data_IF_347185648082
#
_entry.id   IF_347185648082
#
_cell.length_a   1.000
_cell.length_b   1.000
_cell.length_c   1.000
_cell.angle_alpha   90.00
_cell.angle_beta   90.00
_cell.angle_gamma   90.00
#
_symmetry.space_group_name_H-M   'P 1'
#
loop_
_entity.id
_entity.type
_entity.pdbx_description
1 polymer ?
2 water ?
#
# COMPACT_ATOMS: atom_id res chain seq x y z
N UNK A 20 -31.17 17.69 23.90
CA UNK A 20 -30.79 16.35 23.48
C UNK A 20 -31.02 16.13 21.97
N UNK A 21 -29.99 15.62 21.27
CA UNK A 21 -29.99 15.38 19.83
C UNK A 21 -30.86 14.13 19.53
N UNK A 22 -31.77 14.20 18.54
CA UNK A 22 -32.57 13.02 18.16
C UNK A 22 -31.94 12.39 16.95
N UNK A 23 -31.68 11.05 17.00
CA UNK A 23 -31.04 10.25 15.97
C UNK A 23 -31.97 9.08 15.61
N UNK A 24 -32.24 8.93 14.29
CA UNK A 24 -33.06 7.87 13.71
C UNK A 24 -32.20 7.04 12.77
N UNK A 25 -32.09 5.72 13.02
CA UNK A 25 -31.25 4.82 12.25
C UNK A 25 -32.14 3.80 11.55
N UNK A 26 -32.04 3.75 10.20
CA UNK A 26 -32.78 2.84 9.33
C UNK A 26 -31.82 1.82 8.80
N UNK A 27 -31.78 0.62 9.39
CA UNK A 27 -30.85 -0.39 8.94
C UNK A 27 -31.50 -1.75 8.73
N UNK A 28 -30.86 -2.59 7.91
CA UNK A 28 -31.32 -3.95 7.58
C UNK A 28 -30.47 -5.03 8.28
N UNK A 29 -29.15 -4.86 8.23
CA UNK A 29 -28.12 -5.74 8.80
C UNK A 29 -28.19 -5.81 10.30
N UNK A 30 -27.90 -6.97 10.86
CA UNK A 30 -27.88 -7.16 12.31
C UNK A 30 -26.58 -6.58 12.88
N UNK A 31 -25.49 -6.65 12.08
CA UNK A 31 -24.15 -6.17 12.39
C UNK A 31 -24.12 -4.66 12.56
N UNK A 32 -24.95 -3.96 11.76
CA UNK A 32 -25.11 -2.52 11.87
C UNK A 32 -25.91 -2.24 13.15
N UNK A 33 -27.09 -2.89 13.28
CA UNK A 33 -28.00 -2.76 14.42
C UNK A 33 -27.27 -2.97 15.76
N UNK A 34 -26.33 -3.94 15.81
CA UNK A 34 -25.53 -4.27 16.98
C UNK A 34 -24.51 -3.19 17.27
N UNK A 35 -23.78 -2.73 16.25
CA UNK A 35 -22.75 -1.71 16.38
C UNK A 35 -23.38 -0.40 16.89
N UNK A 36 -24.46 0.02 16.22
CA UNK A 36 -25.25 1.22 16.51
C UNK A 36 -25.84 1.12 17.95
N UNK A 37 -26.31 -0.06 18.36
CA UNK A 37 -26.85 -0.33 19.70
C UNK A 37 -25.83 -0.22 20.82
N UNK A 38 -24.60 -0.73 20.57
CA UNK A 38 -23.46 -0.65 21.48
C UNK A 38 -23.00 0.82 21.59
N UNK A 39 -22.97 1.54 20.48
CA UNK A 39 -22.58 2.94 20.41
C UNK A 39 -23.53 3.82 21.23
N UNK A 40 -24.86 3.57 21.16
CA UNK A 40 -25.90 4.34 21.87
C UNK A 40 -25.76 4.29 23.40
N UNK A 41 -25.27 3.14 23.97
CA UNK A 41 -25.11 2.94 25.43
C UNK A 41 -23.77 3.50 25.94
N UNK A 42 -22.93 4.04 25.03
CA UNK A 42 -21.64 4.63 25.35
C UNK A 42 -21.82 6.02 26.00
N UNK A 43 -20.90 6.35 26.93
CA UNK A 43 -20.84 7.60 27.70
C UNK A 43 -20.76 8.84 26.80
N UNK A 44 -20.01 8.77 25.68
CA UNK A 44 -19.84 9.89 24.74
C UNK A 44 -21.16 10.18 23.97
N UNK A 46 -24.27 10.32 25.50
CA UNK A 46 -25.22 10.67 26.56
C UNK A 46 -26.20 11.75 26.11
N UNK A 47 -25.72 12.76 25.34
CA UNK A 47 -26.50 13.89 24.83
C UNK A 47 -27.28 13.56 23.53
N UNK A 48 -27.57 12.26 23.30
CA UNK A 48 -28.31 11.80 22.13
C UNK A 48 -29.26 10.67 22.48
N UNK A 49 -30.42 10.64 21.79
CA UNK A 49 -31.44 9.59 21.90
C UNK A 49 -31.50 8.93 20.52
N UNK A 50 -30.99 7.71 20.43
CA UNK A 50 -30.93 6.94 19.19
C UNK A 50 -32.15 6.01 19.12
N UNK A 51 -32.81 5.98 17.95
CA UNK A 51 -33.97 5.14 17.66
C UNK A 51 -33.63 4.30 16.43
N UNK A 52 -33.67 2.97 16.56
CA UNK A 52 -33.36 2.10 15.42
C UNK A 52 -34.68 1.61 14.85
N UNK A 53 -34.83 1.74 13.52
CA UNK A 53 -36.00 1.36 12.72
C UNK A 53 -35.56 0.48 11.61
N UNK A 54 -36.39 -0.52 11.27
CA UNK A 54 -36.06 -1.45 10.19
C UNK A 54 -36.30 -0.80 8.81
N UNK A 55 -35.47 -1.19 7.86
CA UNK A 55 -35.53 -0.72 6.50
C UNK A 55 -34.32 0.11 6.10
N UNK A 56 -34.54 1.00 5.15
CA UNK A 56 -33.54 1.89 4.56
C UNK A 56 -34.20 3.12 3.99
N UNK A 58 -36.36 3.85 1.44
CA UNK A 58 -37.79 3.78 1.21
C UNK A 58 -38.58 4.06 2.48
N UNK A 59 -38.18 3.43 3.58
CA UNK A 59 -38.87 3.53 4.87
C UNK A 59 -38.69 4.92 5.46
N UNK A 60 -37.45 5.47 5.37
CA UNK A 60 -37.08 6.82 5.84
C UNK A 60 -37.90 7.92 5.13
N UNK A 61 -37.90 7.91 3.76
CA UNK A 61 -38.60 8.80 2.84
C UNK A 61 -40.12 8.80 3.09
N UNK A 62 -40.70 7.57 3.21
CA UNK A 62 -42.13 7.35 3.48
C UNK A 62 -42.54 7.95 4.82
N UNK A 63 -41.75 7.76 5.88
CA UNK A 63 -42.01 8.28 7.22
C UNK A 63 -41.83 9.80 7.28
N UNK A 64 -40.75 10.36 6.67
CA UNK A 64 -40.50 11.79 6.79
C UNK A 64 -41.33 12.63 5.84
N UNK A 65 -42.17 11.99 5.05
CA UNK A 65 -43.13 12.69 4.21
C UNK A 65 -44.29 13.23 5.03
N UNK A 66 -44.61 12.55 6.13
CA UNK A 66 -45.69 12.91 7.04
C UNK A 66 -45.25 13.38 8.42
N UNK A 67 -44.11 12.85 8.87
CA UNK A 67 -43.52 13.14 10.19
C UNK A 67 -42.30 14.03 9.99
N UNK A 68 -42.08 14.99 10.91
CA UNK A 68 -40.92 15.88 10.92
C UNK A 68 -39.65 15.00 11.18
N UNK A 69 -38.57 15.21 10.39
CA UNK A 69 -37.30 14.47 10.56
C UNK A 69 -36.56 14.88 11.83
N UNK A 70 -35.81 13.96 12.48
CA UNK A 70 -35.03 14.36 13.67
C UNK A 70 -33.73 15.12 13.27
N UNK A 71 -32.85 15.41 14.24
CA UNK A 71 -31.60 16.14 14.01
C UNK A 71 -30.63 15.41 13.09
N UNK A 72 -30.66 14.09 13.14
CA UNK A 72 -29.80 13.21 12.35
C UNK A 72 -30.55 11.94 11.96
N UNK A 73 -30.46 11.63 10.66
CA UNK A 73 -31.05 10.45 9.99
C UNK A 73 -29.87 9.61 9.44
N UNK A 74 -29.69 8.41 10.00
CA UNK A 74 -28.66 7.46 9.58
C UNK A 74 -29.36 6.37 8.75
N UNK A 75 -28.89 6.15 7.51
CA UNK A 75 -29.51 5.21 6.59
C UNK A 75 -28.48 4.21 6.04
N UNK A 76 -28.79 2.91 6.14
CA UNK A 76 -28.00 1.80 5.62
C UNK A 76 -28.49 1.50 4.21
N UNK A 77 -27.59 1.67 3.20
CA UNK A 77 -27.91 1.47 1.78
C UNK A 77 -26.76 0.83 1.01
N UNK A 78 -27.10 -0.23 0.24
CA UNK A 78 -26.12 -0.97 -0.57
C UNK A 78 -26.34 -0.68 -2.06
N UNK A 79 -27.11 0.39 -2.35
CA UNK A 79 -27.47 0.84 -3.69
C UNK A 79 -26.30 1.44 -4.44
N UNK A 80 -26.38 1.38 -5.79
CA UNK A 80 -25.42 1.95 -6.71
C UNK A 80 -25.39 3.46 -6.60
N UNK A 81 -24.30 4.09 -7.05
CA UNK A 81 -24.04 5.52 -6.99
C UNK A 81 -25.21 6.31 -7.57
N UNK A 82 -25.61 6.03 -8.84
CA UNK A 82 -26.72 6.71 -9.51
C UNK A 82 -28.05 6.65 -8.71
N UNK A 83 -28.40 5.47 -8.14
CA UNK A 83 -29.62 5.28 -7.37
C UNK A 83 -29.50 5.92 -5.99
N UNK A 84 -28.33 5.77 -5.32
CA UNK A 84 -28.08 6.34 -3.99
C UNK A 84 -28.26 7.86 -4.00
N UNK A 86 -30.08 9.70 -6.27
CA UNK A 86 -31.48 9.98 -6.54
C UNK A 86 -32.37 9.80 -5.29
N UNK A 87 -32.16 8.72 -4.50
CA UNK A 87 -32.94 8.42 -3.28
C UNK A 87 -32.63 9.45 -2.19
N UNK A 88 -31.39 9.96 -2.17
CA UNK A 88 -30.95 10.98 -1.22
C UNK A 88 -31.58 12.32 -1.52
N UNK A 89 -31.74 12.68 -2.82
CA UNK A 89 -32.39 13.92 -3.26
C UNK A 89 -33.83 13.95 -2.77
N UNK A 90 -34.54 12.83 -2.92
CA UNK A 90 -35.93 12.64 -2.53
C UNK A 90 -36.08 12.70 -0.98
N UNK A 91 -35.14 12.12 -0.23
CA UNK A 91 -35.18 12.16 1.23
C UNK A 91 -34.91 13.61 1.76
N UNK A 92 -33.94 14.33 1.14
CA UNK A 92 -33.60 15.70 1.51
C UNK A 92 -34.80 16.64 1.32
N UNK A 94 -38.00 15.80 1.90
CA UNK A 94 -38.97 15.54 2.99
C UNK A 94 -38.48 16.05 4.35
N UNK A 95 -37.15 16.02 4.54
CA UNK A 95 -36.50 16.40 5.79
C UNK A 95 -36.58 17.91 6.04
N UNK A 96 -36.82 18.27 7.31
CA UNK A 96 -36.88 19.64 7.78
C UNK A 96 -35.47 20.22 7.78
N UNK A 97 -35.25 21.45 7.25
CA UNK A 97 -33.95 22.14 7.19
C UNK A 97 -33.29 22.05 8.56
N UNK A 98 -32.04 21.60 8.56
CA UNK A 98 -31.27 21.40 9.79
C UNK A 98 -30.93 19.94 10.03
N UNK A 99 -31.66 19.04 9.34
CA UNK A 99 -31.50 17.60 9.37
C UNK A 99 -30.20 17.21 8.69
N UNK A 100 -29.42 16.39 9.38
CA UNK A 100 -28.16 15.89 8.86
C UNK A 100 -28.39 14.44 8.46
N UNK A 101 -27.63 13.99 7.44
CA UNK A 101 -27.73 12.64 6.92
C UNK A 101 -26.36 11.96 6.95
N UNK A 102 -26.34 10.71 7.40
CA UNK A 102 -25.20 9.81 7.37
C UNK A 102 -25.65 8.58 6.56
N UNK A 103 -24.77 8.07 5.69
CA UNK A 103 -25.06 6.90 4.86
C UNK A 103 -24.11 5.78 5.30
N UNK A 104 -24.65 4.57 5.52
CA UNK A 104 -23.88 3.37 5.87
C UNK A 104 -23.94 2.44 4.64
N UNK A 105 -22.77 2.19 4.02
CA UNK A 105 -22.68 1.41 2.80
C UNK A 105 -21.60 0.36 2.77
N UNK A 106 -21.58 -0.42 1.68
CA UNK A 106 -20.62 -1.52 1.49
C UNK A 106 -19.35 -1.09 0.75
N UNK A 107 -19.48 -0.09 -0.16
CA UNK A 107 -18.44 0.45 -1.01
C UNK A 107 -17.42 1.36 -0.24
N UNK A 108 -16.12 1.08 -0.40
CA UNK A 108 -15.00 1.82 0.17
C UNK A 108 -14.30 2.54 -0.99
N UNK A 109 -14.96 3.59 -1.53
CA UNK A 109 -14.53 4.39 -2.65
C UNK A 109 -14.44 5.85 -2.25
N UNK A 110 -13.29 6.49 -2.49
CA UNK A 110 -13.01 7.89 -2.15
C UNK A 110 -13.90 8.82 -3.02
N UNK A 111 -14.05 8.47 -4.30
CA UNK A 111 -14.87 9.19 -5.26
C UNK A 111 -16.34 9.23 -4.85
N UNK A 112 -16.85 8.11 -4.33
CA UNK A 112 -18.22 8.03 -3.82
C UNK A 112 -18.36 8.92 -2.56
N UNK A 113 -17.39 8.84 -1.63
CA UNK A 113 -17.41 9.63 -0.39
C UNK A 113 -17.47 11.14 -0.71
N UNK A 114 -16.68 11.58 -1.71
CA UNK A 114 -16.60 12.96 -2.19
C UNK A 114 -17.92 13.43 -2.78
N UNK A 115 -18.54 12.60 -3.65
CA UNK A 115 -19.80 12.87 -4.34
C UNK A 115 -20.93 13.08 -3.34
N UNK A 116 -20.93 12.27 -2.26
CA UNK A 116 -21.92 12.33 -1.19
C UNK A 116 -21.73 13.58 -0.37
N UNK A 117 -20.48 13.94 -0.05
CA UNK A 117 -20.17 15.12 0.77
C UNK A 117 -20.45 16.44 0.03
N UNK A 118 -20.36 16.44 -1.33
CA UNK A 118 -20.70 17.59 -2.18
C UNK A 118 -22.21 17.73 -2.31
N UNK A 119 -22.96 16.63 -2.09
CA UNK A 119 -24.42 16.58 -2.15
C UNK A 119 -25.06 17.02 -0.82
N UNK A 120 -24.28 17.16 0.24
CA UNK A 120 -24.81 17.53 1.54
C UNK A 120 -24.90 16.45 2.61
N UNK A 121 -24.40 15.22 2.30
CA UNK A 121 -24.35 14.12 3.28
C UNK A 121 -23.22 14.48 4.24
N UNK A 122 -23.48 14.38 5.55
CA UNK A 122 -22.54 14.74 6.59
C UNK A 122 -21.37 13.75 6.71
N UNK A 123 -21.65 12.47 6.49
CA UNK A 123 -20.62 11.44 6.56
C UNK A 123 -21.07 10.17 5.88
N UNK A 124 -20.08 9.36 5.47
CA UNK A 124 -20.30 8.06 4.87
C UNK A 124 -19.51 7.06 5.72
N UNK A 125 -20.21 6.02 6.20
CA UNK A 125 -19.64 4.94 6.99
C UNK A 125 -19.63 3.64 6.17
N UNK A 126 -18.43 3.03 5.97
CA UNK A 126 -18.19 1.79 5.21
C UNK A 126 -18.32 0.57 6.17
N UNK A 127 -19.10 -0.44 5.76
CA UNK A 127 -19.31 -1.69 6.51
C UNK A 127 -18.08 -2.61 6.35
N UNK A 128 -17.65 -3.38 7.37
CA UNK A 128 -18.20 -3.55 8.73
C UNK A 128 -17.98 -2.35 9.65
N UNK A 129 -19.07 -2.01 10.34
CA UNK A 129 -19.19 -0.87 11.24
C UNK A 129 -18.72 -1.22 12.66
N UNK A 130 -17.75 -0.46 13.17
CA UNK A 130 -17.26 -0.59 14.54
C UNK A 130 -18.09 0.38 15.41
N UNK A 131 -18.52 0.03 16.65
CA UNK A 131 -19.32 0.98 17.44
C UNK A 131 -18.66 2.36 17.63
N UNK A 133 -16.73 3.91 15.33
CA UNK A 133 -16.83 4.61 14.04
C UNK A 133 -18.10 5.46 14.02
N UNK A 134 -19.20 4.91 14.59
CA UNK A 134 -20.52 5.55 14.67
C UNK A 134 -20.51 6.73 15.67
N UNK A 135 -19.87 6.56 16.86
CA UNK A 135 -19.73 7.62 17.89
C UNK A 135 -18.93 8.78 17.27
N UNK A 136 -17.84 8.46 16.55
CA UNK A 136 -16.95 9.40 15.87
C UNK A 136 -17.71 10.23 14.83
N UNK A 137 -18.44 9.54 13.91
CA UNK A 137 -19.25 10.11 12.83
C UNK A 137 -20.32 11.09 13.34
N UNK A 138 -20.97 10.76 14.47
CA UNK A 138 -22.01 11.57 15.12
C UNK A 138 -21.38 12.84 15.64
N UNK A 139 -20.21 12.73 16.31
CA UNK A 139 -19.47 13.89 16.85
C UNK A 139 -18.96 14.80 15.72
N UNK A 140 -18.48 14.20 14.64
CA UNK A 140 -18.01 14.86 13.41
C UNK A 140 -19.13 15.77 12.84
N UNK A 141 -20.39 15.26 12.77
CA UNK A 141 -21.58 15.96 12.29
C UNK A 141 -21.83 17.25 13.03
N UNK A 142 -21.73 17.20 14.38
CA UNK A 142 -21.99 18.34 15.25
C UNK A 142 -20.69 18.83 15.89
N UNK B 20 -10.34 -16.49 10.13
CA UNK B 20 -9.19 -17.33 10.46
C UNK B 20 -8.55 -17.92 9.19
N UNK B 21 -7.24 -17.74 9.05
CA UNK B 21 -6.43 -18.21 7.92
C UNK B 21 -6.20 -19.74 8.04
N UNK B 22 -6.48 -20.49 6.97
CA UNK B 22 -6.26 -21.94 6.92
C UNK B 22 -4.90 -22.24 6.32
N UNK B 23 -4.08 -23.01 7.03
CA UNK B 23 -2.71 -23.39 6.61
C UNK B 23 -2.55 -24.87 6.72
N UNK B 24 -2.09 -25.50 5.63
CA UNK B 24 -1.75 -26.92 5.59
C UNK B 24 -0.27 -27.03 5.40
N UNK B 25 0.42 -27.86 6.22
CA UNK B 25 1.87 -28.11 6.10
C UNK B 25 2.09 -29.59 5.75
N UNK B 26 2.74 -29.85 4.61
CA UNK B 26 3.10 -31.18 4.11
C UNK B 26 4.59 -31.37 4.33
N UNK B 27 4.95 -32.12 5.39
CA UNK B 27 6.36 -32.29 5.68
C UNK B 27 6.71 -33.74 5.93
N UNK B 28 8.02 -34.06 5.78
CA UNK B 28 8.56 -35.39 6.02
C UNK B 28 9.39 -35.40 7.32
N UNK B 29 9.99 -34.27 7.68
CA UNK B 29 10.87 -34.15 8.84
C UNK B 29 10.19 -33.95 10.17
N UNK B 30 10.70 -34.63 11.22
CA UNK B 30 10.21 -34.47 12.59
C UNK B 30 10.58 -33.07 13.10
N UNK B 31 11.76 -32.57 12.68
CA UNK B 31 12.30 -31.26 13.01
C UNK B 31 11.43 -30.14 12.42
N UNK B 32 10.81 -30.38 11.23
CA UNK B 32 9.92 -29.42 10.57
C UNK B 32 8.53 -29.53 11.26
N UNK B 33 8.10 -30.78 11.60
CA UNK B 33 6.83 -31.04 12.31
C UNK B 33 6.84 -30.34 13.69
N UNK B 34 7.99 -30.40 14.40
CA UNK B 34 8.18 -29.80 15.72
C UNK B 34 8.20 -28.28 15.64
N UNK B 35 8.93 -27.70 14.67
CA UNK B 35 9.06 -26.25 14.49
C UNK B 35 7.68 -25.62 14.24
N UNK B 36 6.95 -26.15 13.25
CA UNK B 36 5.60 -25.76 12.84
C UNK B 36 4.61 -25.89 14.03
N UNK B 37 4.73 -26.99 14.80
CA UNK B 37 3.92 -27.24 16.00
C UNK B 37 4.10 -26.22 17.11
N UNK B 38 5.37 -25.80 17.33
CA UNK B 38 5.74 -24.79 18.32
C UNK B 38 5.26 -23.42 17.83
N UNK B 39 5.41 -23.16 16.51
CA UNK B 39 4.98 -21.90 15.88
C UNK B 39 3.47 -21.72 15.99
N UNK B 40 2.68 -22.80 15.80
CA UNK B 40 1.21 -22.78 15.84
C UNK B 40 0.64 -22.36 17.22
N UNK B 41 1.32 -22.72 18.33
CA UNK B 41 0.87 -22.42 19.70
C UNK B 41 1.32 -21.00 20.16
N UNK B 42 2.04 -20.27 19.28
CA UNK B 42 2.51 -18.91 19.54
C UNK B 42 1.36 -17.91 19.39
N UNK B 43 1.38 -16.84 20.23
CA UNK B 43 0.40 -15.76 20.30
C UNK B 43 0.24 -14.99 18.97
N UNK B 44 1.34 -14.81 18.21
CA UNK B 44 1.31 -14.11 16.91
C UNK B 44 0.59 -14.95 15.83
N UNK B 46 -2.41 -16.61 16.38
CA UNK B 46 -3.76 -16.79 16.93
C UNK B 46 -4.84 -16.84 15.83
N UNK B 47 -4.76 -15.95 14.82
CA UNK B 47 -5.75 -15.90 13.74
C UNK B 47 -5.47 -16.94 12.60
N UNK B 48 -4.75 -18.03 12.90
CA UNK B 48 -4.46 -19.10 11.94
C UNK B 48 -4.66 -20.48 12.54
N UNK B 49 -5.15 -21.42 11.71
CA UNK B 49 -5.33 -22.83 12.03
C UNK B 49 -4.35 -23.62 11.16
N UNK B 50 -3.32 -24.19 11.81
CA UNK B 50 -2.29 -24.97 11.13
C UNK B 50 -2.61 -26.48 11.23
N UNK B 51 -2.53 -27.18 10.09
CA UNK B 51 -2.80 -28.61 9.96
C UNK B 51 -1.57 -29.25 9.37
N UNK B 52 -0.98 -30.23 10.06
CA UNK B 52 0.21 -30.90 9.54
C UNK B 52 -0.22 -32.24 8.96
N UNK B 53 0.25 -32.50 7.73
CA UNK B 53 -0.02 -33.72 6.94
C UNK B 53 1.29 -34.30 6.51
N UNK B 54 1.36 -35.64 6.44
CA UNK B 54 2.60 -36.31 6.03
C UNK B 54 2.76 -36.24 4.51
N UNK B 55 4.00 -36.16 4.07
CA UNK B 55 4.36 -36.14 2.67
C UNK B 55 4.95 -34.82 2.22
N UNK B 56 4.76 -34.53 0.93
CA UNK B 56 5.25 -33.34 0.27
C UNK B 56 4.37 -33.03 -0.91
N UNK B 58 3.60 -34.44 -3.94
CA UNK B 58 2.69 -35.41 -4.50
C UNK B 58 1.44 -35.58 -3.64
N UNK B 59 1.57 -35.51 -2.32
CA UNK B 59 0.46 -35.70 -1.40
C UNK B 59 -0.49 -34.52 -1.47
N UNK B 60 0.03 -33.29 -1.55
CA UNK B 60 -0.79 -32.09 -1.73
C UNK B 60 -1.50 -32.11 -3.11
N UNK B 61 -0.75 -32.39 -4.19
CA UNK B 61 -1.23 -32.49 -5.58
C UNK B 61 -2.42 -33.46 -5.66
N UNK B 62 -2.31 -34.61 -5.01
CA UNK B 62 -3.34 -35.64 -4.97
C UNK B 62 -4.56 -35.16 -4.15
N UNK B 63 -4.31 -34.57 -2.97
CA UNK B 63 -5.32 -34.05 -2.04
C UNK B 63 -6.18 -32.95 -2.65
N UNK B 64 -5.53 -31.94 -3.29
CA UNK B 64 -6.19 -30.73 -3.78
C UNK B 64 -6.73 -30.84 -5.18
N UNK B 65 -6.64 -32.06 -5.74
CA UNK B 65 -7.23 -32.38 -7.04
C UNK B 65 -8.73 -32.28 -6.92
N UNK B 66 -9.27 -32.86 -5.84
CA UNK B 66 -10.70 -32.85 -5.54
C UNK B 66 -11.17 -31.97 -4.39
N UNK B 67 -10.25 -31.55 -3.50
CA UNK B 67 -10.50 -30.69 -2.35
C UNK B 67 -10.02 -29.27 -2.69
N UNK B 68 -10.78 -28.24 -2.31
CA UNK B 68 -10.37 -26.85 -2.51
C UNK B 68 -9.17 -26.60 -1.57
N UNK B 69 -8.04 -26.11 -2.12
CA UNK B 69 -6.84 -25.86 -1.33
C UNK B 69 -7.06 -24.68 -0.35
N UNK B 70 -6.36 -24.65 0.85
CA UNK B 70 -6.58 -23.57 1.81
C UNK B 70 -5.90 -22.27 1.39
N UNK B 71 -5.85 -21.30 2.33
CA UNK B 71 -5.24 -19.99 2.12
C UNK B 71 -3.77 -20.12 1.85
N UNK B 72 -3.11 -21.04 2.58
CA UNK B 72 -1.68 -21.26 2.49
C UNK B 72 -1.34 -22.73 2.56
N UNK B 73 -0.57 -23.17 1.56
CA UNK B 73 -0.04 -24.54 1.44
C UNK B 73 1.49 -24.46 1.63
N UNK B 74 2.01 -25.08 2.71
CA UNK B 74 3.44 -25.11 3.02
C UNK B 74 3.94 -26.51 2.71
N UNK B 75 4.98 -26.63 1.84
CA UNK B 75 5.48 -27.91 1.35
C UNK B 75 7.00 -28.02 1.56
N UNK B 76 7.41 -29.08 2.25
CA UNK B 76 8.81 -29.44 2.50
C UNK B 76 9.31 -30.31 1.31
N UNK B 77 10.35 -29.83 0.62
CA UNK B 77 10.94 -30.52 -0.55
C UNK B 77 12.45 -30.41 -0.57
N UNK B 78 13.13 -31.56 -0.77
CA UNK B 78 14.58 -31.62 -0.86
C UNK B 78 15.03 -31.91 -2.29
N UNK B 79 14.10 -31.72 -3.25
CA UNK B 79 14.34 -31.94 -4.66
C UNK B 79 15.17 -30.82 -5.29
N UNK B 80 15.88 -31.16 -6.37
CA UNK B 80 16.68 -30.21 -7.13
C UNK B 80 15.80 -29.21 -7.85
N UNK B 81 16.40 -28.11 -8.32
CA UNK B 81 15.75 -27.00 -9.02
C UNK B 81 14.84 -27.51 -10.15
N UNK B 82 15.37 -28.28 -11.11
CA UNK B 82 14.63 -28.80 -12.25
C UNK B 82 13.37 -29.59 -11.84
N UNK B 83 13.50 -30.46 -10.81
CA UNK B 83 12.37 -31.28 -10.34
C UNK B 83 11.40 -30.46 -9.47
N UNK B 84 11.92 -29.57 -8.61
CA UNK B 84 11.11 -28.68 -7.75
C UNK B 84 10.17 -27.82 -8.59
N UNK B 86 9.11 -28.52 -11.78
CA UNK B 86 8.16 -29.44 -12.41
C UNK B 86 7.02 -29.86 -11.45
N UNK B 87 7.35 -30.19 -10.18
CA UNK B 87 6.38 -30.61 -9.16
C UNK B 87 5.48 -29.43 -8.75
N UNK B 88 6.02 -28.20 -8.77
CA UNK B 88 5.30 -26.97 -8.49
C UNK B 88 4.29 -26.66 -9.59
N UNK B 89 4.65 -26.92 -10.87
CA UNK B 89 3.76 -26.71 -12.02
C UNK B 89 2.51 -27.59 -11.88
N UNK B 90 2.72 -28.85 -11.49
CA UNK B 90 1.69 -29.88 -11.30
C UNK B 90 0.78 -29.49 -10.12
N UNK B 91 1.34 -28.84 -9.09
CA UNK B 91 0.63 -28.32 -7.92
C UNK B 91 -0.17 -27.06 -8.30
N UNK B 92 0.41 -26.23 -9.19
CA UNK B 92 -0.25 -25.03 -9.70
C UNK B 92 -1.54 -25.38 -10.53
N UNK B 94 -3.65 -28.01 -9.45
CA UNK B 94 -4.63 -28.55 -8.52
C UNK B 94 -5.18 -27.44 -7.60
N UNK B 95 -4.34 -26.44 -7.32
CA UNK B 95 -4.69 -25.37 -6.42
C UNK B 95 -5.59 -24.30 -7.05
N UNK B 96 -6.56 -23.89 -6.27
CA UNK B 96 -7.50 -22.84 -6.61
C UNK B 96 -6.74 -21.49 -6.46
N UNK B 97 -6.99 -20.55 -7.38
CA UNK B 97 -6.39 -19.21 -7.43
C UNK B 97 -6.68 -18.52 -6.10
N UNK B 98 -5.67 -17.92 -5.51
CA UNK B 98 -5.81 -17.28 -4.21
C UNK B 98 -4.94 -17.95 -3.16
N UNK B 99 -4.68 -19.27 -3.38
CA UNK B 99 -3.83 -20.09 -2.53
C UNK B 99 -2.37 -19.67 -2.73
N UNK B 100 -1.72 -19.40 -1.59
CA UNK B 100 -0.33 -19.02 -1.50
C UNK B 100 0.47 -20.28 -1.19
N UNK B 101 1.69 -20.34 -1.72
CA UNK B 101 2.58 -21.50 -1.52
C UNK B 101 3.89 -21.04 -0.90
N UNK B 102 4.34 -21.78 0.09
CA UNK B 102 5.65 -21.62 0.73
C UNK B 102 6.38 -22.96 0.52
N UNK B 103 7.66 -22.90 0.18
CA UNK B 103 8.51 -24.08 0.00
C UNK B 103 9.56 -24.11 1.12
N UNK B 104 9.72 -25.26 1.79
CA UNK B 104 10.77 -25.47 2.80
C UNK B 104 11.80 -26.42 2.17
N UNK B 105 13.03 -25.93 2.00
CA UNK B 105 14.09 -26.69 1.34
C UNK B 105 15.45 -26.65 2.03
N UNK B 106 16.39 -27.43 1.48
CA UNK B 106 17.75 -27.54 2.03
C UNK B 106 18.75 -26.53 1.43
N UNK B 107 18.56 -26.08 0.17
CA UNK B 107 19.41 -25.15 -0.58
C UNK B 107 19.25 -23.67 -0.19
N UNK B 108 20.37 -22.96 0.04
CA UNK B 108 20.45 -21.55 0.40
C UNK B 108 21.07 -20.80 -0.79
N UNK B 109 20.25 -20.62 -1.84
CA UNK B 109 20.64 -19.98 -3.10
C UNK B 109 19.67 -18.84 -3.44
N UNK B 110 20.19 -17.65 -3.76
CA UNK B 110 19.42 -16.45 -4.11
C UNK B 110 18.74 -16.66 -5.48
N UNK B 111 19.47 -17.29 -6.41
CA UNK B 111 18.99 -17.61 -7.75
C UNK B 111 17.79 -18.54 -7.71
N UNK B 112 17.82 -19.55 -6.80
CA UNK B 112 16.71 -20.47 -6.60
C UNK B 112 15.50 -19.73 -6.01
N UNK B 113 15.74 -18.87 -4.99
CA UNK B 113 14.68 -18.08 -4.34
C UNK B 113 13.95 -17.22 -5.36
N UNK B 114 14.72 -16.57 -6.28
CA UNK B 114 14.21 -15.70 -7.35
C UNK B 114 13.35 -16.47 -8.34
N UNK B 115 13.80 -17.65 -8.77
CA UNK B 115 13.12 -18.53 -9.73
C UNK B 115 11.77 -18.95 -9.19
N UNK B 116 11.72 -19.22 -7.89
CA UNK B 116 10.51 -19.65 -7.19
C UNK B 116 9.56 -18.49 -7.07
N UNK B 117 10.08 -17.25 -6.80
CA UNK B 117 9.24 -16.05 -6.68
C UNK B 117 8.52 -15.75 -8.00
N UNK B 118 9.29 -15.85 -9.12
CA UNK B 118 8.82 -15.60 -10.49
C UNK B 118 7.78 -16.65 -10.92
N UNK B 119 7.79 -17.82 -10.25
CA UNK B 119 6.86 -18.92 -10.50
C UNK B 119 5.59 -18.78 -9.67
N UNK B 120 5.54 -17.81 -8.75
CA UNK B 120 4.35 -17.61 -7.92
C UNK B 120 4.41 -18.11 -6.48
N UNK B 121 5.58 -18.62 -6.03
CA UNK B 121 5.80 -19.06 -4.65
C UNK B 121 5.93 -17.78 -3.81
N UNK B 122 5.21 -17.72 -2.67
CA UNK B 122 5.19 -16.56 -1.77
C UNK B 122 6.47 -16.41 -0.97
N UNK B 123 7.08 -17.53 -0.59
CA UNK B 123 8.29 -17.52 0.20
C UNK B 123 9.01 -18.86 0.12
N UNK B 124 10.33 -18.83 0.35
CA UNK B 124 11.18 -19.99 0.42
C UNK B 124 11.91 -19.92 1.74
N UNK B 125 11.88 -21.04 2.49
CA UNK B 125 12.50 -21.22 3.80
C UNK B 125 13.57 -22.25 3.68
N UNK B 126 14.75 -21.91 4.14
CA UNK B 126 15.95 -22.76 4.11
C UNK B 126 16.10 -23.49 5.49
N UNK B 127 16.26 -24.83 5.44
CA UNK B 127 16.45 -25.67 6.62
C UNK B 127 17.88 -25.49 7.18
N UNK B 128 18.12 -25.54 8.52
CA UNK B 128 17.18 -25.81 9.63
C UNK B 128 16.16 -24.71 9.88
N UNK B 129 14.89 -25.14 10.02
CA UNK B 129 13.74 -24.28 10.28
C UNK B 129 13.57 -24.01 11.78
N UNK B 130 13.53 -22.72 12.13
CA UNK B 130 13.33 -22.28 13.51
C UNK B 130 11.83 -21.91 13.65
N UNK B 131 11.14 -22.17 14.80
CA UNK B 131 9.71 -21.81 14.88
C UNK B 131 9.40 -20.34 14.56
N UNK B 133 11.03 -18.44 12.30
CA UNK B 133 11.19 -18.29 10.85
C UNK B 133 9.86 -18.53 10.14
N UNK B 134 9.10 -19.51 10.64
CA UNK B 134 7.79 -19.91 10.13
C UNK B 134 6.72 -18.85 10.45
N UNK B 135 6.71 -18.28 11.68
CA UNK B 135 5.78 -17.23 12.11
C UNK B 135 6.02 -15.99 11.21
N UNK B 136 7.31 -15.64 10.99
CA UNK B 136 7.74 -14.53 10.13
C UNK B 136 7.26 -14.70 8.67
N UNK B 137 7.54 -15.87 8.04
CA UNK B 137 7.16 -16.25 6.67
C UNK B 137 5.65 -16.17 6.43
N UNK B 138 4.84 -16.58 7.44
CA UNK B 138 3.37 -16.56 7.41
C UNK B 138 2.91 -15.11 7.40
N UNK B 139 3.47 -14.26 8.26
CA UNK B 139 3.15 -12.82 8.34
C UNK B 139 3.53 -12.09 7.05
N UNK B 140 4.70 -12.44 6.50
CA UNK B 140 5.22 -11.91 5.24
C UNK B 140 4.20 -12.14 4.10
N UNK B 141 3.63 -13.39 3.99
CA UNK B 141 2.66 -13.82 2.99
C UNK B 141 1.44 -12.95 2.98
N UNK B 142 0.91 -12.60 4.18
CA UNK B 142 -0.29 -11.80 4.32
C UNK B 142 0.08 -10.41 4.88
N UNK B 143 0.74 -9.59 4.04
CA UNK B 143 1.19 -8.24 4.44
C UNK B 143 0.51 -7.18 3.57
N UNK B 144 -0.07 -6.11 4.19
CA UNK B 144 -0.76 -5.03 3.48
C UNK B 144 0.16 -3.85 3.20
N UNK C 20 -2.33 35.93 -8.39
CA UNK C 20 -2.08 34.58 -8.92
C UNK C 20 -1.66 33.60 -7.79
N UNK C 21 -2.27 32.40 -7.81
CA UNK C 21 -2.07 31.28 -6.88
C UNK C 21 -0.74 30.54 -7.19
N UNK C 22 0.04 30.18 -6.16
CA UNK C 22 1.29 29.44 -6.37
C UNK C 22 1.09 28.00 -5.91
N UNK C 23 1.45 27.01 -6.79
CA UNK C 23 1.34 25.56 -6.59
C UNK C 23 2.66 24.87 -6.85
N UNK C 24 3.11 24.04 -5.90
CA UNK C 24 4.32 23.22 -5.96
C UNK C 24 3.95 21.74 -5.95
N UNK C 25 4.35 20.97 -6.98
CA UNK C 25 4.03 19.55 -7.11
C UNK C 25 5.31 18.72 -7.02
N UNK C 26 5.36 17.80 -6.05
CA UNK C 26 6.48 16.90 -5.80
C UNK C 26 6.08 15.49 -6.21
N UNK C 27 6.52 15.04 -7.39
CA UNK C 27 6.13 13.73 -7.85
C UNK C 27 7.31 12.89 -8.33
N UNK C 28 7.12 11.57 -8.34
CA UNK C 28 8.08 10.58 -8.79
C UNK C 28 7.66 9.96 -10.13
N UNK C 29 6.33 9.85 -10.37
CA UNK C 29 5.71 9.29 -11.58
C UNK C 29 5.82 10.21 -12.79
N UNK C 30 6.07 9.63 -13.98
CA UNK C 30 6.04 10.39 -15.22
C UNK C 30 4.59 10.65 -15.59
N UNK C 31 3.71 9.69 -15.26
CA UNK C 31 2.26 9.72 -15.49
C UNK C 31 1.61 10.83 -14.64
N UNK C 32 2.17 11.14 -13.45
CA UNK C 32 1.70 12.24 -12.58
C UNK C 32 2.24 13.57 -13.14
N UNK C 33 3.51 13.59 -13.56
CA UNK C 33 4.17 14.75 -14.16
C UNK C 33 3.45 15.18 -15.45
N UNK C 34 3.01 14.20 -16.27
CA UNK C 34 2.28 14.43 -17.52
C UNK C 34 0.88 14.96 -17.25
N UNK C 35 0.15 14.37 -16.29
CA UNK C 35 -1.20 14.79 -15.91
C UNK C 35 -1.21 16.24 -15.42
N UNK C 36 -0.36 16.55 -14.44
CA UNK C 36 -0.16 17.87 -13.82
C UNK C 36 0.26 18.90 -14.92
N UNK C 37 1.14 18.48 -15.85
CA UNK C 37 1.61 19.31 -16.96
C UNK C 37 0.50 19.71 -17.93
N UNK C 38 -0.40 18.75 -18.22
CA UNK C 38 -1.56 18.95 -19.10
C UNK C 38 -2.57 19.84 -18.36
N UNK C 39 -2.75 19.61 -17.04
CA UNK C 39 -3.67 20.37 -16.21
C UNK C 39 -3.26 21.84 -16.12
N UNK C 40 -1.94 22.12 -16.00
CA UNK C 40 -1.38 23.47 -15.89
C UNK C 40 -1.64 24.35 -17.11
N UNK C 41 -1.66 23.77 -18.34
CA UNK C 41 -1.88 24.51 -19.60
C UNK C 41 -3.39 24.71 -19.89
N UNK C 42 -4.28 24.16 -19.04
CA UNK C 42 -5.74 24.27 -19.16
C UNK C 42 -6.20 25.68 -18.78
N UNK C 43 -7.26 26.17 -19.48
CA UNK C 43 -7.90 27.49 -19.32
C UNK C 43 -8.40 27.74 -17.89
N UNK C 44 -8.95 26.71 -17.21
CA UNK C 44 -9.45 26.82 -15.82
C UNK C 44 -8.29 27.02 -14.80
N UNK C 46 -5.62 29.20 -15.36
CA UNK C 46 -4.96 30.43 -15.78
C UNK C 46 -4.47 31.27 -14.60
N UNK C 47 -5.26 31.32 -13.50
CA UNK C 47 -4.97 32.09 -12.29
C UNK C 47 -4.08 31.32 -11.29
N UNK C 48 -3.31 30.34 -11.77
CA UNK C 48 -2.41 29.52 -10.96
C UNK C 48 -1.04 29.39 -11.62
N UNK C 49 -0.02 29.13 -10.82
CA UNK C 49 1.34 28.91 -11.29
C UNK C 49 1.75 27.56 -10.76
N UNK C 50 1.92 26.58 -11.66
CA UNK C 50 2.29 25.24 -11.26
C UNK C 50 3.79 25.01 -11.52
N UNK C 51 4.50 24.50 -10.50
CA UNK C 51 5.92 24.18 -10.50
C UNK C 51 6.06 22.72 -10.14
N UNK C 52 6.65 21.92 -11.03
CA UNK C 52 6.84 20.50 -10.77
C UNK C 52 8.28 20.28 -10.36
N UNK C 53 8.45 19.56 -9.24
CA UNK C 53 9.74 19.23 -8.64
C UNK C 53 9.82 17.73 -8.44
N UNK C 54 11.01 17.17 -8.57
CA UNK C 54 11.21 15.75 -8.37
C UNK C 54 11.23 15.39 -6.86
N UNK C 55 10.73 14.21 -6.55
CA UNK C 55 10.70 13.70 -5.19
C UNK C 55 9.31 13.57 -4.62
N UNK C 56 9.25 13.68 -3.30
CA UNK C 56 8.02 13.58 -2.53
C UNK C 56 8.17 14.35 -1.23
N UNK C 58 10.07 14.10 1.64
CA UNK C 58 11.41 14.48 2.04
C UNK C 58 11.88 15.74 1.36
N UNK C 59 11.64 15.83 0.04
CA UNK C 59 12.11 16.95 -0.77
C UNK C 59 11.39 18.24 -0.39
N UNK C 60 10.05 18.17 -0.16
CA UNK C 60 9.26 19.30 0.30
C UNK C 60 9.67 19.75 1.73
N UNK C 61 9.87 18.79 2.64
CA UNK C 61 10.28 18.99 4.03
C UNK C 61 11.62 19.72 4.09
N UNK C 62 12.58 19.30 3.25
CA UNK C 62 13.92 19.86 3.17
C UNK C 62 13.91 21.32 2.64
N UNK C 63 13.20 21.56 1.53
CA UNK C 63 13.07 22.84 0.85
C UNK C 63 12.35 23.87 1.70
N UNK C 64 11.16 23.52 2.25
CA UNK C 64 10.32 24.47 3.00
C UNK C 64 10.81 24.74 4.46
N UNK C 65 11.91 24.10 4.85
CA UNK C 65 12.50 24.35 6.15
C UNK C 65 12.97 25.78 6.19
N UNK C 66 13.57 26.23 5.08
CA UNK C 66 14.14 27.57 4.89
C UNK C 66 13.40 28.49 3.93
N UNK C 67 12.61 27.92 3.00
CA UNK C 67 11.79 28.64 2.02
C UNK C 67 10.34 28.63 2.52
N UNK C 68 9.64 29.77 2.41
CA UNK C 68 8.23 29.88 2.80
C UNK C 68 7.46 29.07 1.77
N UNK C 69 6.65 28.12 2.27
CA UNK C 69 5.84 27.23 1.44
C UNK C 69 4.77 28.05 0.66
N UNK C 70 4.33 27.60 -0.57
CA UNK C 70 3.31 28.37 -1.29
C UNK C 70 1.91 28.07 -0.75
N UNK C 71 0.89 28.53 -1.50
CA UNK C 71 -0.54 28.38 -1.23
C UNK C 71 -0.95 26.91 -1.20
N UNK C 72 -0.43 26.12 -2.14
CA UNK C 72 -0.79 24.71 -2.20
C UNK C 72 0.43 23.86 -2.51
N UNK C 73 0.68 22.86 -1.65
CA UNK C 73 1.76 21.87 -1.79
C UNK C 73 1.08 20.52 -2.22
N UNK C 74 1.42 19.99 -3.41
CA UNK C 74 0.88 18.71 -3.88
C UNK C 74 2.01 17.67 -3.84
N UNK C 75 1.79 16.55 -3.13
CA UNK C 75 2.81 15.54 -2.89
C UNK C 75 2.31 14.14 -3.27
N UNK C 76 3.05 13.48 -4.16
CA UNK C 76 2.83 12.12 -4.58
C UNK C 76 3.55 11.15 -3.60
N UNK C 77 2.78 10.26 -2.95
CA UNK C 77 3.31 9.28 -2.01
C UNK C 77 2.62 7.91 -2.15
N UNK C 78 3.42 6.83 -2.23
CA UNK C 78 2.91 5.45 -2.30
C UNK C 78 3.15 4.69 -1.01
N UNK C 79 3.46 5.44 0.06
CA UNK C 79 3.73 4.91 1.39
C UNK C 79 2.45 4.45 2.08
N UNK C 80 2.63 3.52 3.02
CA UNK C 80 1.55 3.02 3.85
C UNK C 80 1.04 4.07 4.81
N UNK C 81 -0.14 3.83 5.39
CA UNK C 81 -0.83 4.73 6.32
C UNK C 81 0.11 5.20 7.43
N UNK C 82 0.73 4.29 8.19
CA UNK C 82 1.63 4.60 9.31
C UNK C 82 2.77 5.53 8.89
N UNK C 83 3.40 5.25 7.73
CA UNK C 83 4.53 6.08 7.25
C UNK C 83 4.06 7.40 6.66
N UNK C 84 2.94 7.39 5.90
CA UNK C 84 2.35 8.59 5.30
C UNK C 84 2.01 9.63 6.37
N UNK C 86 3.44 9.84 9.49
CA UNK C 86 4.72 10.26 10.06
C UNK C 86 5.43 11.32 9.20
N UNK C 87 5.47 11.11 7.85
CA UNK C 87 6.09 12.04 6.88
C UNK C 87 5.26 13.38 6.79
N UNK C 88 3.92 13.29 6.98
CA UNK C 88 3.04 14.43 7.00
C UNK C 88 3.25 15.28 8.27
N UNK C 89 3.51 14.64 9.44
CA UNK C 89 3.79 15.34 10.69
C UNK C 89 5.04 16.22 10.54
N UNK C 90 6.09 15.64 9.92
CA UNK C 90 7.38 16.27 9.67
C UNK C 90 7.23 17.44 8.67
N UNK C 91 6.39 17.27 7.62
CA UNK C 91 6.13 18.30 6.61
C UNK C 91 5.34 19.50 7.23
N UNK C 92 4.35 19.21 8.08
CA UNK C 92 3.56 20.23 8.77
C UNK C 92 4.45 21.16 9.63
N UNK C 94 7.43 22.20 8.71
CA UNK C 94 8.20 23.09 7.84
C UNK C 94 7.30 24.10 7.15
N UNK C 95 6.04 23.73 6.92
CA UNK C 95 5.07 24.53 6.22
C UNK C 95 4.50 25.68 7.04
N UNK C 96 4.36 26.81 6.37
CA UNK C 96 3.81 28.04 6.95
C UNK C 96 2.29 27.89 6.99
N UNK C 97 1.64 28.27 8.12
CA UNK C 97 0.19 28.26 8.33
C UNK C 97 -0.47 28.97 7.15
N UNK C 98 -1.48 28.34 6.58
CA UNK C 98 -2.14 28.89 5.41
C UNK C 98 -1.91 28.04 4.18
N UNK C 99 -0.77 27.29 4.17
CA UNK C 99 -0.39 26.38 3.08
C UNK C 99 -1.40 25.20 3.05
N UNK C 100 -1.90 24.84 1.86
CA UNK C 100 -2.81 23.72 1.77
C UNK C 100 -2.01 22.54 1.28
N UNK C 101 -2.35 21.33 1.70
CA UNK C 101 -1.66 20.09 1.27
C UNK C 101 -2.66 19.17 0.57
N UNK C 102 -2.25 18.65 -0.59
CA UNK C 102 -2.96 17.61 -1.32
C UNK C 102 -1.99 16.42 -1.41
N UNK C 103 -2.50 15.21 -1.21
CA UNK C 103 -1.72 13.98 -1.30
C UNK C 103 -2.23 13.17 -2.51
N UNK C 104 -1.29 12.68 -3.36
CA UNK C 104 -1.59 11.82 -4.49
C UNK C 104 -1.05 10.43 -4.12
N UNK C 105 -1.96 9.45 -4.06
CA UNK C 105 -1.62 8.09 -3.65
C UNK C 105 -2.22 6.98 -4.45
N UNK C 106 -1.82 5.74 -4.16
CA UNK C 106 -2.29 4.54 -4.88
C UNK C 106 -3.54 3.87 -4.25
N UNK C 107 -3.73 4.01 -2.93
CA UNK C 107 -4.81 3.42 -2.12
C UNK C 107 -6.16 4.18 -2.27
N UNK C 108 -7.25 3.41 -2.51
CA UNK C 108 -8.63 3.90 -2.63
C UNK C 108 -9.40 3.42 -1.41
N UNK C 109 -9.13 4.06 -0.25
CA UNK C 109 -9.72 3.75 1.05
C UNK C 109 -10.34 5.01 1.65
N UNK C 110 -11.60 4.90 2.08
CA UNK C 110 -12.37 5.99 2.69
C UNK C 110 -11.80 6.32 4.10
N UNK C 111 -11.37 5.28 4.82
CA UNK C 111 -10.77 5.39 6.14
C UNK C 111 -9.49 6.17 6.11
N UNK C 112 -8.66 5.93 5.06
CA UNK C 112 -7.40 6.65 4.85
C UNK C 112 -7.72 8.14 4.51
N UNK C 113 -8.69 8.39 3.62
CA UNK C 113 -9.10 9.75 3.23
C UNK C 113 -9.52 10.55 4.45
N UNK C 114 -10.29 9.93 5.37
CA UNK C 114 -10.80 10.53 6.60
C UNK C 114 -9.66 10.90 7.55
N UNK C 115 -8.69 9.98 7.75
CA UNK C 115 -7.52 10.14 8.63
C UNK C 115 -6.66 11.32 8.18
N UNK C 116 -6.51 11.47 6.86
CA UNK C 116 -5.78 12.56 6.23
C UNK C 116 -6.53 13.88 6.41
N UNK C 117 -7.89 13.90 6.25
CA UNK C 117 -8.67 15.14 6.41
C UNK C 117 -8.60 15.64 7.84
N UNK C 118 -8.65 14.72 8.83
CA UNK C 118 -8.59 15.03 10.27
C UNK C 118 -7.20 15.58 10.64
N UNK C 119 -6.17 15.24 9.85
CA UNK C 119 -4.80 15.67 10.03
C UNK C 119 -4.56 17.05 9.37
N UNK C 120 -5.53 17.59 8.62
CA UNK C 120 -5.36 18.89 7.96
C UNK C 120 -5.05 18.87 6.47
N UNK C 121 -5.10 17.69 5.82
CA UNK C 121 -4.87 17.55 4.37
C UNK C 121 -6.14 18.04 3.72
N UNK C 122 -6.03 18.89 2.70
CA UNK C 122 -7.15 19.49 1.98
C UNK C 122 -7.88 18.49 1.06
N UNK C 123 -7.13 17.58 0.45
CA UNK C 123 -7.69 16.60 -0.45
C UNK C 123 -6.72 15.42 -0.66
N UNK C 124 -7.29 14.27 -1.02
CA UNK C 124 -6.56 13.06 -1.35
C UNK C 124 -7.01 12.62 -2.72
N UNK C 125 -6.03 12.33 -3.60
CA UNK C 125 -6.27 11.91 -4.98
C UNK C 125 -5.69 10.54 -5.23
N UNK C 126 -6.52 9.64 -5.67
CA UNK C 126 -6.19 8.23 -5.94
C UNK C 126 -5.73 8.05 -7.41
N UNK C 127 -4.54 7.44 -7.60
CA UNK C 127 -3.96 7.13 -8.92
C UNK C 127 -4.69 5.93 -9.53
N UNK C 128 -4.92 5.85 -10.87
CA UNK C 128 -4.48 6.75 -11.95
C UNK C 128 -5.15 8.11 -11.92
N UNK C 129 -4.30 9.13 -11.87
CA UNK C 129 -4.68 10.55 -11.84
C UNK C 129 -4.88 11.04 -13.27
N UNK C 130 -6.02 11.69 -13.48
CA UNK C 130 -6.46 12.27 -14.75
C UNK C 130 -6.19 13.78 -14.68
N UNK C 131 -5.76 14.48 -15.78
CA UNK C 131 -5.52 15.94 -15.69
C UNK C 131 -6.71 16.73 -15.13
N UNK C 133 -8.94 15.62 -12.85
CA UNK C 133 -9.05 15.32 -11.40
C UNK C 133 -8.25 16.35 -10.59
N UNK C 134 -7.08 16.73 -11.13
CA UNK C 134 -6.15 17.69 -10.54
C UNK C 134 -6.74 19.13 -10.59
N UNK C 135 -7.35 19.53 -11.74
CA UNK C 135 -7.99 20.86 -11.93
C UNK C 135 -9.14 20.97 -10.93
N UNK C 136 -9.95 19.89 -10.78
CA UNK C 136 -11.09 19.79 -9.88
C UNK C 136 -10.66 19.96 -8.40
N UNK C 137 -9.63 19.17 -7.95
CA UNK C 137 -9.06 19.16 -6.59
C UNK C 137 -8.51 20.54 -6.17
N UNK C 138 -7.89 21.27 -7.13
CA UNK C 138 -7.31 22.60 -6.96
C UNK C 138 -8.45 23.59 -6.72
N UNK C 139 -9.53 23.52 -7.53
CA UNK C 139 -10.72 24.36 -7.40
C UNK C 139 -11.44 24.09 -6.08
N UNK C 140 -11.57 22.82 -5.71
CA UNK C 140 -12.15 22.35 -4.45
C UNK C 140 -11.41 23.01 -3.25
N UNK C 141 -10.05 23.09 -3.30
CA UNK C 141 -9.16 23.65 -2.28
C UNK C 141 -9.46 25.10 -1.97
N UNK C 142 -9.65 25.92 -3.01
CA UNK C 142 -9.92 27.35 -2.88
C UNK C 142 -11.41 27.63 -3.20
N UNK C 143 -12.33 27.06 -2.39
CA UNK C 143 -13.78 27.22 -2.58
C UNK C 143 -14.40 28.01 -1.43
N UNK C 144 -15.20 29.05 -1.77
CA UNK C 144 -15.88 29.90 -0.80
C UNK C 144 -17.39 29.72 -0.90
N UNK C 145 -18.05 29.56 0.26
CA UNK C 145 -19.50 29.42 0.33
C UNK C 145 -20.16 30.78 0.59
N UNK D 21 15.49 7.02 -18.65
CA UNK D 21 16.01 6.26 -17.52
C UNK D 21 17.51 6.56 -17.37
N UNK D 22 17.89 7.03 -16.18
CA UNK D 22 19.28 7.35 -15.86
C UNK D 22 19.80 6.36 -14.84
N UNK D 23 20.84 5.56 -15.21
CA UNK D 23 21.41 4.53 -14.35
C UNK D 23 22.88 4.82 -14.06
N UNK D 24 23.23 4.91 -12.77
CA UNK D 24 24.58 5.15 -12.27
C UNK D 24 25.09 3.89 -11.61
N UNK D 25 26.24 3.36 -12.10
CA UNK D 25 26.84 2.13 -11.57
C UNK D 25 28.17 2.45 -10.89
N UNK D 26 28.30 2.07 -9.58
CA UNK D 26 29.49 2.27 -8.76
C UNK D 26 30.12 0.93 -8.52
N UNK D 27 31.17 0.59 -9.27
CA UNK D 27 31.78 -0.72 -9.12
C UNK D 27 33.30 -0.63 -9.02
N UNK D 28 33.92 -1.67 -8.44
CA UNK D 28 35.37 -1.77 -8.28
C UNK D 28 35.95 -2.79 -9.24
N UNK D 29 35.31 -3.95 -9.41
CA UNK D 29 35.72 -5.05 -10.29
C UNK D 29 35.64 -4.71 -11.77
N UNK D 30 36.68 -5.10 -12.54
CA UNK D 30 36.73 -4.91 -13.99
C UNK D 30 35.69 -5.84 -14.62
N UNK D 31 35.45 -6.99 -13.97
CA UNK D 31 34.51 -8.03 -14.39
C UNK D 31 33.06 -7.51 -14.32
N UNK D 32 32.76 -6.61 -13.36
CA UNK D 32 31.45 -5.98 -13.17
C UNK D 32 31.35 -4.84 -14.21
N UNK D 33 32.44 -4.08 -14.40
CA UNK D 33 32.51 -2.99 -15.37
C UNK D 33 32.32 -3.51 -16.81
N UNK D 34 32.88 -4.71 -17.12
CA UNK D 34 32.76 -5.37 -18.42
C UNK D 34 31.34 -5.88 -18.66
N UNK D 35 30.73 -6.53 -17.65
CA UNK D 35 29.38 -7.07 -17.74
C UNK D 35 28.37 -5.95 -18.01
N UNK D 36 28.40 -4.89 -17.19
CA UNK D 36 27.56 -3.68 -17.26
C UNK D 36 27.78 -2.97 -18.63
N UNK D 37 29.03 -2.92 -19.09
CA UNK D 37 29.39 -2.32 -20.38
C UNK D 37 28.79 -3.04 -21.58
N UNK D 38 28.78 -4.39 -21.52
CA UNK D 38 28.21 -5.27 -22.55
C UNK D 38 26.67 -5.14 -22.49
N UNK D 39 26.11 -5.10 -21.28
CA UNK D 39 24.67 -4.96 -21.06
C UNK D 39 24.14 -3.63 -21.61
N UNK D 40 24.89 -2.52 -21.42
CA UNK D 40 24.51 -1.18 -21.86
C UNK D 40 24.37 -1.05 -23.39
N UNK D 41 25.19 -1.79 -24.19
CA UNK D 41 25.15 -1.75 -25.65
C UNK D 41 24.08 -2.69 -26.25
N UNK D 42 23.35 -3.43 -25.39
CA UNK D 42 22.29 -4.35 -25.77
C UNK D 42 21.02 -3.57 -26.17
N UNK D 43 20.28 -4.12 -27.15
CA UNK D 43 19.04 -3.57 -27.72
C UNK D 43 17.94 -3.38 -26.66
N UNK D 44 17.84 -4.30 -25.69
CA UNK D 44 16.82 -4.22 -24.61
C UNK D 44 17.12 -3.04 -23.65
N UNK D 46 18.07 0.14 -24.73
CA UNK D 46 18.04 1.32 -25.59
C UNK D 46 17.46 2.54 -24.87
N UNK D 47 16.42 2.31 -24.04
CA UNK D 47 15.68 3.32 -23.25
C UNK D 47 16.43 3.84 -22.00
N UNK D 48 17.69 3.40 -21.79
CA UNK D 48 18.53 3.72 -20.63
C UNK D 48 19.92 4.23 -21.01
N UNK D 49 20.44 5.17 -20.20
CA UNK D 49 21.77 5.73 -20.31
C UNK D 49 22.50 5.30 -19.04
N UNK D 50 23.48 4.40 -19.19
CA UNK D 50 24.27 3.83 -18.11
C UNK D 50 25.58 4.64 -17.99
N UNK D 51 25.94 5.01 -16.75
CA UNK D 51 27.15 5.74 -16.39
C UNK D 51 27.89 4.92 -15.35
N UNK D 52 29.11 4.49 -15.65
CA UNK D 52 29.91 3.71 -14.73
C UNK D 52 30.91 4.63 -14.05
N UNK D 53 30.95 4.54 -12.70
CA UNK D 53 31.80 5.32 -11.81
C UNK D 53 32.57 4.40 -10.92
N UNK D 54 33.80 4.76 -10.58
CA UNK D 54 34.64 3.95 -9.71
C UNK D 54 34.21 4.12 -8.25
N UNK D 55 34.35 3.04 -7.51
CA UNK D 55 34.03 3.00 -6.08
C UNK D 55 32.85 2.12 -5.75
N UNK D 56 32.19 2.43 -4.65
CA UNK D 56 31.05 1.72 -4.12
C UNK D 56 30.19 2.62 -3.28
N UNK D 58 30.59 4.31 -0.32
CA UNK D 58 31.19 5.56 0.11
C UNK D 58 31.09 6.64 -0.97
N UNK D 59 31.40 6.27 -2.22
CA UNK D 59 31.42 7.18 -3.36
C UNK D 59 30.01 7.59 -3.70
N UNK D 60 29.05 6.64 -3.69
CA UNK D 60 27.63 6.89 -3.94
C UNK D 60 27.03 7.82 -2.86
N UNK D 61 27.30 7.52 -1.59
CA UNK D 61 26.82 8.25 -0.41
C UNK D 61 27.34 9.69 -0.44
N UNK D 62 28.62 9.88 -0.76
CA UNK D 62 29.28 11.18 -0.86
C UNK D 62 28.75 12.00 -2.07
N UNK D 63 28.51 11.34 -3.24
CA UNK D 63 28.03 12.03 -4.45
C UNK D 63 26.61 12.53 -4.27
N UNK D 64 25.75 11.72 -3.67
CA UNK D 64 24.33 12.04 -3.55
C UNK D 64 23.96 12.79 -2.28
N UNK D 65 24.97 13.18 -1.51
CA UNK D 65 24.81 14.06 -0.36
C UNK D 65 24.81 15.52 -0.80
N UNK D 66 25.12 15.75 -2.07
CA UNK D 66 25.18 17.07 -2.68
C UNK D 66 24.40 17.11 -3.97
N UNK D 67 24.59 16.12 -4.82
CA UNK D 67 23.93 16.00 -6.12
C UNK D 67 22.65 15.14 -5.97
N UNK D 68 21.65 15.39 -6.85
CA UNK D 68 20.38 14.62 -6.95
C UNK D 68 20.72 13.23 -7.52
N UNK D 69 20.12 12.18 -6.97
CA UNK D 69 20.34 10.80 -7.44
C UNK D 69 19.58 10.49 -8.76
N UNK D 70 20.10 9.67 -9.70
CA UNK D 70 19.31 9.33 -10.90
C UNK D 70 18.16 8.34 -10.58
N UNK D 71 17.51 7.82 -11.61
CA UNK D 71 16.40 6.87 -11.54
C UNK D 71 16.77 5.59 -10.80
N UNK D 72 17.98 5.07 -11.10
CA UNK D 72 18.52 3.81 -10.59
C UNK D 72 19.98 3.99 -10.28
N UNK D 73 20.37 3.60 -9.06
CA UNK D 73 21.74 3.65 -8.52
C UNK D 73 22.17 2.18 -8.25
N UNK D 74 23.12 1.66 -9.01
CA UNK D 74 23.61 0.29 -8.87
C UNK D 74 24.96 0.35 -8.13
N UNK D 75 25.08 -0.38 -7.01
CA UNK D 75 26.27 -0.33 -6.16
C UNK D 75 26.84 -1.73 -5.90
N UNK D 76 28.14 -1.92 -6.22
CA UNK D 76 28.92 -3.13 -5.97
C UNK D 76 29.53 -3.04 -4.55
N UNK D 77 29.12 -3.96 -3.65
CA UNK D 77 29.57 -3.99 -2.26
C UNK D 77 29.83 -5.40 -1.75
N UNK D 78 31.02 -5.57 -1.12
CA UNK D 78 31.44 -6.85 -0.55
C UNK D 78 31.45 -6.77 1.00
N UNK D 79 30.75 -5.76 1.54
CA UNK D 79 30.61 -5.50 2.96
C UNK D 79 29.70 -6.51 3.64
N UNK D 80 29.92 -6.69 4.95
CA UNK D 80 29.14 -7.56 5.82
C UNK D 80 27.73 -7.04 5.97
N UNK D 81 26.79 -7.91 6.37
CA UNK D 81 25.36 -7.64 6.53
C UNK D 81 25.15 -6.38 7.37
N UNK D 82 25.71 -6.33 8.60
CA UNK D 82 25.58 -5.18 9.52
C UNK D 82 26.02 -3.83 8.88
N UNK D 83 27.16 -3.81 8.16
CA UNK D 83 27.69 -2.61 7.51
C UNK D 83 26.89 -2.26 6.28
N UNK D 84 26.54 -3.28 5.46
CA UNK D 84 25.77 -3.09 4.21
C UNK D 84 24.44 -2.41 4.51
N UNK D 86 23.61 -0.51 7.26
CA UNK D 86 23.87 0.83 7.74
C UNK D 86 24.19 1.83 6.59
N UNK D 87 25.04 1.42 5.63
CA UNK D 87 25.46 2.24 4.48
C UNK D 87 24.26 2.48 3.54
N UNK D 88 23.36 1.48 3.42
CA UNK D 88 22.15 1.57 2.62
C UNK D 88 21.13 2.52 3.24
N UNK D 89 20.99 2.54 4.58
CA UNK D 89 20.09 3.47 5.28
C UNK D 89 20.50 4.89 4.98
N UNK D 90 21.82 5.20 5.02
CA UNK D 90 22.43 6.50 4.77
C UNK D 90 22.22 6.92 3.31
N UNK D 91 22.38 6.00 2.36
CA UNK D 91 22.19 6.24 0.94
C UNK D 91 20.68 6.52 0.62
N UNK D 92 19.75 5.77 1.24
CA UNK D 92 18.31 5.96 1.05
C UNK D 92 17.85 7.35 1.52
N UNK D 94 19.81 10.10 1.46
CA UNK D 94 20.43 11.00 0.50
C UNK D 94 19.58 11.12 -0.76
N UNK D 95 19.26 9.95 -1.36
CA UNK D 95 18.53 9.78 -2.61
C UNK D 95 17.16 10.45 -2.62
N UNK D 96 16.81 10.97 -3.80
CA UNK D 96 15.55 11.61 -4.08
C UNK D 96 14.45 10.52 -4.07
N UNK D 97 13.28 10.78 -3.43
CA UNK D 97 12.14 9.85 -3.39
C UNK D 97 11.83 9.39 -4.81
N UNK D 98 11.79 8.07 -5.01
CA UNK D 98 11.58 7.52 -6.34
C UNK D 98 12.77 6.73 -6.84
N UNK D 99 13.99 7.11 -6.43
CA UNK D 99 15.23 6.40 -6.81
C UNK D 99 15.16 4.92 -6.40
N UNK D 100 15.61 4.03 -7.30
CA UNK D 100 15.67 2.61 -7.07
C UNK D 100 17.12 2.24 -6.83
N UNK D 101 17.35 1.18 -6.02
CA UNK D 101 18.70 0.71 -5.67
C UNK D 101 18.82 -0.78 -5.98
N UNK D 102 19.94 -1.13 -6.59
CA UNK D 102 20.35 -2.52 -6.83
C UNK D 102 21.72 -2.69 -6.15
N UNK D 103 21.92 -3.81 -5.46
CA UNK D 103 23.19 -4.11 -4.80
C UNK D 103 23.83 -5.33 -5.51
N UNK D 104 25.13 -5.22 -5.85
CA UNK D 104 25.90 -6.30 -6.47
C UNK D 104 26.89 -6.79 -5.40
N UNK D 105 26.75 -8.04 -4.98
CA UNK D 105 27.55 -8.60 -3.91
C UNK D 105 28.09 -9.98 -4.18
N UNK D 106 28.94 -10.42 -3.26
CA UNK D 106 29.63 -11.69 -3.30
C UNK D 106 28.73 -12.83 -2.77
N UNK D 107 28.06 -12.58 -1.61
CA UNK D 107 27.24 -13.50 -0.83
C UNK D 107 25.94 -13.96 -1.53
N UNK D 108 25.72 -15.29 -1.55
CA UNK D 108 24.56 -15.98 -2.11
C UNK D 108 23.72 -16.55 -0.96
N UNK D 109 23.09 -15.64 -0.19
CA UNK D 109 22.29 -15.95 0.99
C UNK D 109 20.85 -15.44 0.82
N UNK D 110 19.87 -16.32 1.07
CA UNK D 110 18.42 -16.01 0.94
C UNK D 110 18.00 -15.00 2.02
N UNK D 111 18.51 -15.20 3.24
CA UNK D 111 18.29 -14.33 4.39
C UNK D 111 18.75 -12.92 4.15
N UNK D 112 19.93 -12.76 3.51
CA UNK D 112 20.47 -11.45 3.13
C UNK D 112 19.58 -10.80 2.06
N UNK D 113 19.18 -11.56 1.01
CA UNK D 113 18.31 -11.06 -0.06
C UNK D 113 16.99 -10.53 0.50
N UNK D 114 16.40 -11.26 1.45
CA UNK D 114 15.15 -10.90 2.13
C UNK D 114 15.29 -9.59 2.93
N UNK D 115 16.37 -9.47 3.73
CA UNK D 115 16.67 -8.33 4.57
C UNK D 115 16.82 -7.07 3.74
N UNK D 116 17.44 -7.19 2.55
CA UNK D 116 17.65 -6.10 1.59
C UNK D 116 16.33 -5.68 0.96
N UNK D 117 15.48 -6.65 0.56
CA UNK D 117 14.18 -6.33 -0.04
C UNK D 117 13.27 -5.59 0.95
N UNK D 118 13.29 -6.00 2.25
CA UNK D 118 12.50 -5.39 3.32
C UNK D 118 13.02 -3.97 3.65
N UNK D 119 14.28 -3.68 3.31
CA UNK D 119 14.92 -2.38 3.50
C UNK D 119 14.65 -1.42 2.31
N UNK D 120 14.07 -1.91 1.23
CA UNK D 120 13.75 -1.08 0.08
C UNK D 120 14.62 -1.24 -1.15
N UNK D 121 15.58 -2.20 -1.14
CA UNK D 121 16.45 -2.49 -2.29
C UNK D 121 15.59 -3.24 -3.29
N UNK D 122 15.66 -2.81 -4.58
CA UNK D 122 14.87 -3.37 -5.67
C UNK D 122 15.32 -4.76 -6.08
N UNK D 123 16.65 -5.00 -6.02
CA UNK D 123 17.21 -6.29 -6.38
C UNK D 123 18.60 -6.46 -5.83
N UNK D 124 19.00 -7.71 -5.61
CA UNK D 124 20.34 -8.08 -5.18
C UNK D 124 20.85 -9.04 -6.21
N UNK D 125 22.02 -8.74 -6.74
CA UNK D 125 22.69 -9.56 -7.72
C UNK D 125 23.90 -10.16 -7.07
N UNK D 126 24.10 -11.47 -7.24
CA UNK D 126 25.22 -12.25 -6.70
C UNK D 126 26.29 -12.40 -7.82
N UNK D 127 27.56 -12.11 -7.50
CA UNK D 127 28.71 -12.24 -8.39
C UNK D 127 29.09 -13.72 -8.53
N UNK D 128 29.57 -14.20 -9.71
CA UNK D 128 29.84 -13.48 -10.98
C UNK D 128 28.60 -13.01 -11.72
N UNK D 129 28.64 -11.74 -12.13
CA UNK D 129 27.59 -11.06 -12.86
C UNK D 129 27.71 -11.33 -14.37
N UNK D 130 26.61 -11.80 -14.97
CA UNK D 130 26.49 -12.05 -16.41
C UNK D 130 25.82 -10.82 -17.03
N UNK D 131 26.19 -10.35 -18.25
CA UNK D 131 25.53 -9.14 -18.81
C UNK D 131 24.00 -9.26 -18.89
N UNK D 133 22.04 -10.90 -16.69
CA UNK D 133 21.53 -10.80 -15.31
C UNK D 133 21.20 -9.34 -15.01
N UNK D 134 22.07 -8.42 -15.47
CA UNK D 134 21.95 -6.98 -15.29
C UNK D 134 20.79 -6.39 -16.10
N UNK D 135 20.60 -6.82 -17.38
CA UNK D 135 19.49 -6.39 -18.25
C UNK D 135 18.15 -6.82 -17.60
N UNK D 136 18.12 -8.07 -17.09
CA UNK D 136 16.96 -8.67 -16.41
C UNK D 136 16.57 -7.87 -15.16
N UNK D 137 17.55 -7.63 -14.24
CA UNK D 137 17.42 -6.90 -12.98
C UNK D 137 16.88 -5.47 -13.18
N UNK D 138 17.35 -4.78 -14.26
CA UNK D 138 16.96 -3.41 -14.64
C UNK D 138 15.48 -3.44 -15.05
N UNK D 139 15.07 -4.42 -15.89
CA UNK D 139 13.69 -4.60 -16.35
C UNK D 139 12.76 -4.94 -15.18
N UNK D 140 13.23 -5.78 -14.26
CA UNK D 140 12.54 -6.19 -13.04
C UNK D 140 12.15 -4.94 -12.20
N UNK D 141 13.10 -3.99 -12.04
CA UNK D 141 12.96 -2.72 -11.31
C UNK D 141 11.83 -1.89 -11.82
N UNK D 142 11.72 -1.76 -13.16
CA UNK D 142 10.71 -0.94 -13.81
C UNK D 142 9.68 -1.82 -14.52
#
# INVERSE_FOLDING_TARGET
XGSDKIHHHHHHENLYFQGKVDIAVFCQSEEVREAVGTAAIDRRXARATVTVKAGGXKEATALYGGVTSPNLVVVESDDGEARLXATLETLAXECVTGTKVIVIGRSNDVGLYKKLLDAGVSDYLVKPLEPXDFVAAVHRCFRDSTE
XGSDKIHHHHHHENLYFQGKVDIAVFCQSEEVREAVGTAAIDRRXARATVTVKAGGXKEATALYGGVTSPNLVVVESDDGEARLXATLETLAXECVTGTKVIVIGRSNDVGLYKKLLDAGVSDYLVKPLEPXDFVAAVHRCFRDSTE
XGSDKIHHHHHHENLYFQGKVDIAVFCQSEEVREAVGTAAIDRRXARATVTVKAGGXKEATALYGGVTSPNLVVVESDDGEARLXATLETLAXECVTGTKVIVIGRSNDVGLYKKLLDAGVSDYLVKPLEPXDFVAAVHRCFRDSTE
XGSDKIHHHHHHENLYFQGKVDIAVFCQSEEVREAVGTAAIDRRXARATVTVKAGGXKEATALYGGVTSPNLVVVESDDGEARLXATLETLAXECVTGTKVIVIGRSNDVGLYKKLLDAGVSDYLVKPLEPXDFVAAVHRCFRDSTE
#
